data_IF_497431129907
#
_entry.id   IF_497431129907
#
_cell.length_a   1.000
_cell.length_b   1.000
_cell.length_c   1.000
_cell.angle_alpha   90.00
_cell.angle_beta   90.00
_cell.angle_gamma   90.00
#
_symmetry.space_group_name_H-M   'P 1'
#
loop_
_entity.id
_entity.type
_entity.pdbx_description
1 polymer ?
#
# COMPACT_ATOMS: atom_id res chain seq x y z
N UNK A 1 1.89 -23.15 13.12
CA UNK A 1 2.22 -21.90 12.12
C UNK A 1 0.96 -21.76 12.57
N UNK A 2 0.91 -20.59 12.49
CA UNK A 2 -0.40 -19.54 12.37
C UNK A 2 -1.36 -19.67 10.58
N UNK A 3 -2.04 -19.71 10.87
CA UNK A 3 -2.81 -20.04 9.81
C UNK A 3 -2.94 -18.99 8.63
N UNK A 4 -3.06 -17.41 9.28
CA UNK A 4 -3.12 -16.34 8.72
C UNK A 4 -1.72 -15.73 8.43
N UNK A 5 -0.64 -16.16 9.26
CA UNK A 5 0.66 -15.72 8.37
C UNK A 5 1.20 -16.32 7.25
N UNK A 6 0.96 -17.44 7.50
CA UNK A 6 1.16 -18.66 6.11
C UNK A 6 1.11 -17.93 5.02
N UNK A 7 -0.73 -17.75 5.15
CA UNK A 7 -1.25 -17.16 3.63
C UNK A 7 -0.60 -15.57 3.33
N UNK A 8 0.13 -14.82 3.98
CA UNK A 8 0.79 -13.76 3.54
C UNK A 8 2.04 -14.07 2.42
N UNK A 9 2.83 -15.09 2.51
CA UNK A 9 4.16 -15.34 1.75
C UNK A 9 3.36 -15.78 0.18
N UNK A 10 3.40 -15.42 -0.70
CA UNK A 10 3.30 -16.18 -2.12
C UNK A 10 3.82 -17.25 -2.62
N UNK A 11 3.25 -18.34 -3.07
CA UNK A 11 4.09 -19.26 -3.72
C UNK A 11 5.09 -19.14 -4.70
N UNK A 12 6.14 -19.55 -5.21
CA UNK A 12 6.97 -19.58 -6.61
C UNK A 12 6.20 -18.88 -7.56
N UNK A 13 6.70 -18.34 -8.32
CA UNK A 13 5.92 -17.19 -9.47
C UNK A 13 4.44 -17.03 -9.69
N UNK A 14 4.21 -16.38 -8.02
CA UNK A 14 2.82 -15.50 -8.09
C UNK A 14 3.63 -14.72 -6.65
N UNK A 15 2.98 -13.37 -7.46
CA UNK A 15 2.48 -12.05 -6.37
C UNK A 15 1.51 -11.75 -6.12
N UNK A 16 1.67 -10.81 -4.34
CA UNK A 16 0.43 -10.23 -3.68
C UNK A 16 0.51 -8.94 -4.01
N UNK A 17 -0.21 -8.05 -4.07
CA UNK A 17 -0.44 -7.01 -3.40
C UNK A 17 0.07 -6.63 -1.82
N UNK A 18 1.02 -6.88 -1.75
CA UNK A 18 1.72 -6.84 -0.06
C UNK A 18 0.77 -5.60 0.74
N UNK A 19 1.40 -4.32 0.57
CA UNK A 19 1.01 -3.18 1.15
C UNK A 19 1.08 -2.02 0.61
N UNK A 20 0.53 -1.02 1.12
CA UNK A 20 0.79 0.49 0.55
C UNK A 20 0.91 1.22 1.69
N UNK A 21 1.84 2.33 1.35
CA UNK A 21 2.09 3.17 2.36
C UNK A 21 1.90 4.55 2.22
N UNK A 22 1.35 4.78 3.19
CA UNK A 22 1.30 6.52 3.28
C UNK A 22 2.76 7.38 4.30
N UNK A 23 3.04 8.18 3.49
CA UNK A 23 4.32 9.02 4.26
C UNK A 23 3.18 9.92 5.05
N UNK A 24 3.51 10.41 6.14
CA UNK A 24 3.27 11.03 7.11
C UNK A 24 4.00 11.78 7.88
N UNK A 25 3.38 13.41 8.36
CA UNK A 25 3.98 13.71 9.15
C UNK A 25 4.74 13.38 10.51
N UNK A 26 3.82 12.52 11.21
CA UNK A 26 3.50 12.40 12.39
C UNK A 26 2.43 11.04 12.65
N UNK A 27 2.65 9.71 13.81
CA UNK A 27 2.32 8.90 13.54
C UNK A 27 1.37 8.93 14.90
N UNK A 28 1.58 9.24 15.72
CA UNK A 28 0.38 9.24 16.88
C UNK A 28 -0.83 10.24 16.38
N UNK A 29 -1.05 11.46 15.10
CA UNK A 29 -1.90 11.44 14.98
C UNK A 29 -2.43 10.69 13.94
N UNK A 30 -1.84 9.90 13.05
CA UNK A 30 -2.22 8.77 11.65
C UNK A 30 -2.92 7.83 12.94
N UNK A 31 -2.22 7.39 13.89
CA UNK A 31 -2.58 6.19 14.45
C UNK A 31 -4.23 6.77 15.33
N UNK A 32 -4.55 7.58 15.32
CA UNK A 32 -5.40 9.00 16.23
C UNK A 32 -6.48 8.23 15.12
N UNK A 33 -6.58 8.73 13.94
CA UNK A 33 -7.22 9.05 12.49
C UNK A 33 -7.61 8.26 12.38
N UNK A 34 -6.75 6.59 12.92
CA UNK A 34 -6.93 5.36 11.84
C UNK A 34 -8.00 4.71 13.03
N UNK A 35 -7.64 4.93 14.64
CA UNK A 35 -8.63 4.76 15.33
C UNK A 35 -9.85 5.16 15.20
N UNK A 36 -10.35 6.44 15.10
CA UNK A 36 -11.87 6.67 14.87
C UNK A 36 -12.18 6.09 13.50
N UNK A 37 -11.64 6.15 12.40
CA UNK A 37 -12.24 5.06 11.49
C UNK A 37 -12.66 3.93 11.70
N UNK A 38 -12.02 3.33 12.39
CA UNK A 38 -12.41 1.76 13.35
C UNK A 38 -11.55 0.64 12.48
N UNK A 39 -10.16 1.19 12.79
CA UNK A 39 -9.09 0.52 12.62
C UNK A 39 -8.21 0.11 13.59
N UNK A 40 -8.10 -1.13 13.74
CA UNK A 40 -7.33 -1.69 14.65
C UNK A 40 -5.69 -1.45 14.30
N UNK A 41 -4.73 -0.06 15.17
CA UNK A 41 -3.35 -0.19 14.42
C UNK A 41 -2.27 -0.93 15.63
N UNK A 42 -1.19 -0.93 15.20
CA UNK A 42 -0.19 -1.56 15.64
C UNK A 42 0.68 -0.82 16.42
N UNK A 43 0.75 -1.12 17.16
CA UNK A 43 2.60 -0.13 17.98
C UNK A 43 3.07 0.47 17.03
N UNK A 44 3.70 1.95 17.18
CA UNK A 44 4.81 2.33 16.60
C UNK A 44 5.91 1.50 16.67
N UNK A 45 6.80 1.45 15.74
CA UNK A 45 8.06 0.56 15.33
C UNK A 45 9.27 1.15 14.65
N UNK A 46 10.36 1.70 15.08
CA UNK A 46 11.77 1.51 14.37
C UNK A 46 11.88 1.03 13.33
N UNK A 47 12.17 1.38 12.30
CA UNK A 47 12.74 0.42 11.22
C UNK A 47 14.22 0.65 11.44
N UNK A 48 14.94 -0.56 11.15
CA UNK A 48 16.20 -1.01 10.84
C UNK A 48 16.62 -1.46 9.21
N UNK A 49 18.03 -1.11 8.80
CA UNK A 49 18.25 -1.76 8.11
C UNK A 49 19.84 -2.39 8.50
N UNK A 50 20.56 -3.27 7.57
CA UNK A 50 21.62 -4.29 8.10
C UNK A 50 22.84 -2.92 8.70
N UNK A 51 22.77 -1.78 7.98
CA UNK A 51 24.09 -0.64 8.49
C UNK A 51 23.32 0.32 9.64
N UNK A 52 21.99 -0.69 10.03
CA UNK A 52 21.93 0.52 11.28
C UNK A 52 20.42 1.15 11.16
N UNK A 53 19.81 1.95 12.04
CA UNK A 53 18.61 2.86 12.09
C UNK A 53 18.20 3.10 10.85
N UNK A 54 16.99 2.73 10.34
CA UNK A 54 16.65 3.50 8.98
C UNK A 54 16.46 4.87 8.93
N UNK A 55 15.85 5.47 10.37
CA UNK A 55 15.51 6.80 10.30
C UNK A 55 13.96 7.05 10.32
N UNK A 56 13.36 6.21 10.03
CA UNK A 56 11.91 6.00 9.67
C UNK A 56 11.34 5.23 10.61
N UNK A 57 10.05 5.71 11.22
CA UNK A 57 9.43 4.76 12.08
C UNK A 57 8.01 4.39 11.80
N UNK A 58 6.84 3.23 11.77
CA UNK A 58 5.48 3.09 10.87
C UNK A 58 4.59 2.50 12.12
N UNK A 59 3.52 2.99 11.50
CA UNK A 59 2.17 2.21 12.04
C UNK A 59 1.77 1.28 11.17
N UNK A 60 1.35 -0.04 11.05
CA UNK A 60 0.36 -0.32 10.32
C UNK A 60 -1.17 -0.89 11.11
N UNK A 61 -1.67 -1.29 9.80
CA UNK A 61 -3.26 -1.36 9.86
C UNK A 61 -2.74 -2.77 8.94
N UNK A 62 -3.66 -4.17 9.93
CA UNK A 62 -2.93 -5.46 9.72
C UNK A 62 -4.37 -5.72 9.01
N UNK A 63 -4.42 -6.44 7.52
CA UNK A 63 -5.85 -7.27 7.26
C UNK A 63 -5.57 -8.44 6.96
N UNK A 64 -6.98 -9.54 7.07
CA UNK A 64 -6.56 -10.54 6.79
C UNK A 64 -5.66 -10.75 5.34
N UNK A 65 -5.87 -9.83 4.23
CA UNK A 65 -4.87 -9.64 3.08
C UNK A 65 -4.51 -8.44 2.59
N UNK A 66 -2.95 -8.65 2.85
CA UNK A 66 -2.38 -7.64 3.00
C UNK A 66 -2.19 -6.46 4.21
N UNK A 67 -1.50 -5.31 4.20
CA UNK A 67 -1.94 -4.03 5.08
C UNK A 67 -1.46 -2.57 4.68
N UNK A 68 -2.05 -2.19 5.17
CA UNK A 68 -1.90 -0.35 4.89
C UNK A 68 -0.59 0.24 6.07
N UNK A 69 0.56 0.48 5.28
CA UNK A 69 1.62 1.20 6.67
C UNK A 69 1.67 2.72 6.92
N UNK A 70 2.11 3.40 7.57
CA UNK A 70 2.07 4.59 7.58
C UNK A 70 3.25 4.73 8.10
N UNK A 71 4.23 5.30 7.51
CA UNK A 71 5.79 5.87 7.74
C UNK A 71 5.89 7.09 7.91
N UNK A 72 6.25 7.93 8.94
CA UNK A 72 7.15 8.79 8.82
C UNK A 72 8.73 8.87 9.42
N UNK A 73 8.93 10.24 8.56
CA UNK A 73 10.62 10.43 9.41
C UNK A 73 10.84 10.38 10.76
N UNK A 74 11.68 9.67 11.26
CA UNK A 74 12.08 9.57 13.12
C UNK A 74 13.52 10.17 13.55
N UNK A 75 13.98 10.14 12.28
CA UNK A 75 15.97 11.05 12.67
C UNK A 75 16.21 11.29 11.32
N UNK A 76 17.69 12.33 11.10
CA UNK A 76 17.36 12.68 10.32
C UNK A 76 18.53 11.54 8.80
N UNK A 77 18.21 11.33 8.07
CA UNK A 77 19.17 10.00 7.40
C UNK A 77 18.05 10.10 5.72
N UNK A 78 19.16 9.89 4.90
CA UNK A 78 18.99 9.94 3.75
C UNK A 78 17.29 8.92 3.34
N UNK A 79 17.31 8.22 4.15
CA UNK A 79 15.78 7.69 3.78
C UNK A 79 14.77 8.61 4.32
N UNK A 80 14.41 8.90 5.52
CA UNK A 80 13.82 10.08 6.27
C UNK A 80 13.88 11.53 4.94
N UNK A 81 14.91 11.91 4.51
CA UNK A 81 14.66 12.88 3.75
C UNK A 81 14.14 12.81 2.89
N UNK A 82 14.28 11.33 1.76
CA UNK A 82 13.24 10.90 1.02
C UNK A 82 11.53 11.10 0.86
N UNK A 83 11.44 10.77 2.78
CA UNK A 83 9.79 10.72 2.75
C UNK A 83 9.68 12.01 2.52
N UNK A 84 10.36 13.09 3.15
CA UNK A 84 10.08 14.31 3.53
C UNK A 84 10.10 15.25 2.29
N UNK A 85 10.94 14.72 1.10
CA UNK A 85 10.34 14.64 -0.32
C UNK A 85 9.50 14.69 -0.97
N UNK A 86 9.01 13.14 -0.91
CA UNK A 86 8.02 12.89 -1.09
C UNK A 86 6.35 13.52 -0.93
N UNK A 87 6.18 13.98 0.73
CA UNK A 87 5.75 14.20 1.14
C UNK A 87 5.39 15.72 0.92
N UNK A 88 6.13 16.48 0.29
CA UNK A 88 5.93 17.88 -0.14
C UNK A 88 5.72 17.92 -1.72
N UNK A 89 5.57 16.40 -2.76
CA UNK A 89 4.63 16.41 -3.86
C UNK A 89 3.11 16.61 -3.47
N UNK A 90 2.55 16.01 -2.85
CA UNK A 90 1.31 15.44 -2.19
C UNK A 90 1.18 14.78 -1.03
N UNK A 91 0.24 14.94 -0.39
CA UNK A 91 -0.44 14.54 0.97
C UNK A 91 -1.11 12.70 0.47
N UNK A 92 -0.66 11.74 1.14
CA UNK A 92 -1.32 10.49 1.11
C UNK A 92 -0.14 9.16 0.95
N UNK A 93 -0.91 8.83 -0.14
CA UNK A 93 -0.01 7.25 -0.79
C UNK A 93 1.27 7.35 -1.17
N UNK A 94 2.79 7.33 -1.17
CA UNK A 94 3.73 7.11 -1.59
C UNK A 94 4.56 6.04 -2.19
N UNK A 95 3.83 4.70 -1.70
CA UNK A 95 4.49 3.61 -1.91
C UNK A 95 3.61 2.13 -1.93
N UNK A 96 3.95 1.62 -3.17
CA UNK A 96 3.40 -0.04 -3.15
C UNK A 96 4.46 -0.72 -3.64
N UNK A 97 3.67 -1.63 -2.90
CA UNK A 97 4.96 -3.22 -2.57
C UNK A 97 3.88 -4.35 -2.85
N UNK A 98 4.85 -4.79 -3.75
CA UNK A 98 4.69 -6.15 -4.07
C UNK A 98 5.52 -7.28 -3.11
N UNK A 99 4.60 -8.20 -2.46
CA UNK A 99 4.69 -9.45 -2.36
C UNK A 99 5.32 -10.90 -2.47
N UNK A 100 6.93 -11.09 -2.93
CA UNK A 100 7.44 -11.91 -3.64
C UNK A 100 8.08 -13.38 -2.58
N UNK A 101 8.04 -14.34 -3.08
CA UNK A 101 8.77 -15.87 -2.41
C UNK A 101 10.24 -15.52 -2.57
N UNK A 102 10.71 -14.80 -3.22
CA UNK A 102 12.12 -14.62 -3.63
C UNK A 102 12.62 -13.18 -4.13
N UNK A 103 13.41 -12.68 -3.03
CA UNK A 103 13.90 -11.13 -3.77
C UNK A 103 15.15 -11.72 -4.36
N UNK A 104 15.63 -12.43 -4.48
CA UNK A 104 17.21 -12.47 -5.36
C UNK A 104 16.74 -12.64 -6.54
N UNK A 105 16.02 -13.70 -6.88
CA UNK A 105 14.60 -13.61 -8.15
C UNK A 105 14.55 -12.22 -8.60
N UNK A 106 13.59 -11.83 -7.78
CA UNK A 106 13.04 -10.30 -8.59
C UNK A 106 14.21 -9.94 -8.92
N UNK A 107 15.47 -9.64 -7.94
CA UNK A 107 16.30 -8.44 -7.73
C UNK A 107 17.07 -9.02 -9.20
N UNK A 108 17.31 -10.05 -9.27
CA UNK A 108 18.29 -10.72 -10.83
C UNK A 108 17.36 -10.16 -11.95
N UNK A 109 15.86 -10.18 -11.86
CA UNK A 109 14.75 -9.89 -12.81
C UNK A 109 14.62 -8.55 -13.33
N UNK A 110 14.86 -7.80 -12.55
CA UNK A 110 15.03 -6.39 -12.42
C UNK A 110 15.88 -6.23 -12.93
N UNK A 111 17.56 -6.78 -12.80
CA UNK A 111 18.56 -6.38 -13.76
C UNK A 111 18.75 -6.90 -14.80
N UNK A 112 18.25 -8.05 -15.28
CA UNK A 112 17.98 -8.22 -16.75
C UNK A 112 17.32 -7.54 -17.42
N UNK A 113 15.61 -6.38 -16.96
CA UNK A 113 15.00 -5.86 -17.68
C UNK A 113 15.53 -4.17 -17.86
N UNK A 114 16.75 -3.82 -17.10
CA UNK A 114 17.06 -2.65 -17.29
C UNK A 114 16.77 -1.71 -16.22
N UNK A 115 16.01 -2.00 -15.19
CA UNK A 115 15.82 -1.39 -14.34
C UNK A 115 16.40 -0.73 -13.10
N UNK A 116 17.88 -1.38 -12.89
CA UNK A 116 18.89 -1.22 -12.24
C UNK A 116 18.89 -1.14 -10.62
N UNK A 117 18.30 -2.43 -10.02
CA UNK A 117 17.88 -2.40 -8.68
C UNK A 117 19.36 -1.92 -7.83
N UNK A 118 18.71 -1.25 -7.02
CA UNK A 118 19.75 -1.38 -6.00
C UNK A 118 19.96 -2.09 -5.17
N UNK A 119 21.35 -2.22 -3.77
CA UNK A 119 21.42 -3.62 -3.27
C UNK A 119 20.48 -4.08 -2.24
N UNK A 120 20.02 -5.41 -2.23
CA UNK A 120 18.78 -5.80 -1.45
C UNK A 120 19.22 -5.41 0.00
N UNK A 121 18.07 -4.94 0.46
CA UNK A 121 18.02 -4.46 1.77
C UNK A 121 17.51 -5.20 2.67
N UNK A 122 18.21 -5.48 4.13
CA UNK A 122 17.55 -6.25 4.89
C UNK A 122 16.60 -5.43 5.77
N UNK A 123 15.61 -5.39 6.14
CA UNK A 123 15.00 -4.83 6.92
C UNK A 123 14.19 -5.83 8.21
N UNK A 124 14.44 -4.87 9.09
CA UNK A 124 13.67 -5.39 10.82
C UNK A 124 13.73 -4.33 11.50
N UNK A 125 12.27 -5.43 12.32
CA UNK A 125 11.44 -3.72 13.54
C UNK A 125 11.51 -4.53 14.50
N UNK A 126 11.09 -4.28 15.50
CA UNK A 126 11.01 -5.03 16.97
C UNK A 126 9.32 -4.97 17.09
N UNK A 127 8.93 -5.60 16.85
CA UNK A 127 7.48 -5.90 17.31
C UNK A 127 7.01 -6.01 18.96
N UNK A 128 5.48 -6.07 19.28
CA UNK A 128 5.51 -6.39 20.57
C UNK A 128 5.97 -7.79 21.08
N UNK A 129 6.16 -8.36 22.57
CA UNK A 129 6.50 -9.02 22.94
C UNK A 129 7.80 -9.43 22.26
N UNK A 130 8.99 -8.23 21.99
CA UNK A 130 10.24 -8.87 21.54
C UNK A 130 10.64 -9.43 20.18
N UNK A 131 9.28 -10.03 19.44
CA UNK A 131 9.53 -10.67 18.28
C UNK A 131 10.51 -9.58 17.68
N UNK A 132 11.27 -10.38 16.43
CA UNK A 132 11.27 -9.32 15.34
C UNK A 132 11.03 -9.56 14.16
N UNK A 133 10.52 -8.60 13.17
CA UNK A 133 9.82 -9.07 12.06
C UNK A 133 11.23 -8.45 11.14
N UNK A 134 10.90 -9.24 10.12
CA UNK A 134 12.27 -9.44 9.13
C UNK A 134 11.98 -9.75 7.78
N UNK A 135 12.42 -8.46 6.95
CA UNK A 135 12.59 -8.71 5.53
C UNK A 135 13.31 -8.65 4.71
N UNK A 136 13.00 -8.92 3.13
CA UNK A 136 13.51 -8.38 2.09
C UNK A 136 13.35 -7.87 1.22
N UNK A 137 13.82 -6.80 0.65
CA UNK A 137 13.02 -5.40 -0.06
C UNK A 137 14.14 -5.68 -1.37
N UNK A 138 13.36 -5.33 -2.25
CA UNK A 138 14.23 -4.88 -3.52
C UNK A 138 13.77 -3.52 -4.13
N UNK A 139 14.18 -2.62 -4.64
CA UNK A 139 14.14 -1.54 -4.69
C UNK A 139 15.10 -1.08 -5.59
N UNK A 140 14.38 -0.12 -6.36
CA UNK A 140 14.86 0.69 -7.65
C UNK A 140 15.08 2.32 -7.79
N UNK A 141 15.81 2.76 -8.17
CA UNK A 141 15.80 4.11 -8.23
C UNK A 141 14.57 4.89 -8.64
N UNK A 142 14.51 5.98 -8.10
CA UNK A 142 13.14 6.88 -7.88
C UNK A 142 12.78 6.86 -9.32
N UNK A 143 12.96 7.39 -10.21
CA UNK A 143 13.05 7.95 -11.79
C UNK A 143 12.54 6.30 -12.28
N UNK A 144 12.95 5.11 -12.07
CA UNK A 144 12.45 4.24 -12.88
C UNK A 144 11.06 4.29 -12.41
N UNK A 145 10.34 4.64 -11.44
CA UNK A 145 8.83 4.15 -11.24
C UNK A 145 8.69 5.64 -10.52
N UNK A 146 8.42 6.81 -11.04
CA UNK A 146 7.48 7.95 -11.13
C UNK A 146 6.81 8.12 -9.89
N UNK A 147 5.92 7.17 -10.22
CA UNK A 147 4.39 7.27 -9.87
C UNK A 147 4.65 7.12 -7.72
N UNK A 148 5.98 6.50 -7.41
CA UNK A 148 6.20 6.65 -6.15
C UNK A 148 7.10 5.15 -5.87
N UNK A 149 7.38 4.90 -4.42
CA UNK A 149 8.30 4.00 -4.50
C UNK A 149 7.31 2.83 -4.41
N UNK A 150 7.88 1.92 -6.08
CA UNK A 150 7.73 0.38 -6.24
C UNK A 150 8.52 -0.34 -5.49
N UNK A 151 8.09 -1.55 -4.97
CA UNK A 151 9.50 -2.29 -4.59
C UNK A 151 8.67 -3.40 -4.16
N UNK A 152 9.31 -4.92 -4.53
CA UNK A 152 9.26 -6.13 -3.88
C UNK A 152 9.45 -6.09 -2.33
N UNK A 153 8.34 -6.95 -1.62
CA UNK A 153 9.22 -7.40 -0.18
C UNK A 153 8.83 -8.76 -0.46
N UNK A 154 10.39 -9.56 0.44
CA UNK A 154 9.84 -10.96 0.74
C UNK A 154 9.56 -10.96 2.24
N UNK A 155 8.86 -11.20 2.92
CA UNK A 155 8.33 -11.99 4.33
C UNK A 155 9.25 -13.08 4.92
N UNK A 156 9.76 -12.24 5.68
CA UNK A 156 11.20 -13.66 6.22
C UNK A 156 10.39 -14.37 7.26
N UNK A 157 9.50 -13.34 8.23
CA UNK A 157 8.82 -13.52 9.61
C UNK A 157 7.21 -13.33 10.25
N UNK A 158 6.73 -13.37 8.31
CA UNK A 158 4.75 -12.87 8.69
C UNK A 158 4.22 -13.19 9.65
N UNK A 159 4.47 -14.45 10.72
CA UNK A 159 3.94 -14.29 12.25
C UNK A 159 4.21 -13.61 12.98
N UNK A 160 5.32 -12.48 13.13
CA UNK A 160 5.66 -11.60 13.65
C UNK A 160 4.79 -10.57 13.55
N UNK A 161 3.96 -10.19 12.57
CA UNK A 161 2.84 -9.24 12.30
C UNK A 161 1.68 -9.22 11.60
N UNK A 162 1.62 -10.44 11.34
CA UNK A 162 -0.13 -11.07 11.31
C UNK A 162 -0.37 -12.01 12.11
N UNK A 163 -0.74 -10.56 13.61
CA UNK A 163 -1.35 -11.84 15.02
C UNK A 163 -2.79 -11.15 14.96
N UNK A 164 -3.20 -12.38 15.34
CA UNK A 164 -4.77 -12.00 15.31
C UNK A 164 -5.52 -11.07 16.00
N UNK A 165 -4.98 -10.23 17.14
CA UNK A 165 -5.04 -8.87 17.57
C UNK A 165 -4.59 -7.66 17.07
N UNK A 166 -4.37 -7.82 16.05
CA UNK A 166 -4.05 -6.90 14.99
C UNK A 166 -5.25 -6.69 13.89
N UNK A 167 -5.91 -7.84 14.16
CA UNK A 167 -7.23 -8.21 13.07
C UNK A 167 -8.67 -7.72 13.61
N UNK A 168 -9.53 -8.07 12.50
CA UNK A 168 -10.56 -7.56 13.16
C UNK A 168 -10.97 -6.05 13.28
N UNK A 169 -11.24 -5.81 12.22
CA UNK A 169 -11.37 -4.27 12.78
C UNK A 169 -12.84 -3.43 12.38
N UNK A 170 -13.54 -2.70 13.26
CA UNK A 170 -14.76 -2.42 13.98
C UNK A 170 -15.54 -1.80 12.77
N UNK A 171 -14.92 -1.17 11.36
CA UNK A 171 -15.11 -0.77 10.23
C UNK A 171 -15.36 -2.05 8.90
N UNK A 172 -14.93 -3.46 9.41
CA UNK A 172 -15.07 -4.43 8.50
C UNK A 172 -13.87 -4.73 7.79
N UNK A 173 -13.07 -4.19 7.34
CA UNK A 173 -12.28 -3.63 6.51
C UNK A 173 -11.72 -4.91 6.33
N UNK A 174 -11.20 -6.04 5.56
CA UNK A 174 -10.61 -7.48 5.32
C UNK A 174 -9.61 -7.05 4.51
N UNK A 175 -9.43 -6.54 3.36
CA UNK A 175 -8.38 -6.62 2.15
C UNK A 175 -7.56 -5.44 1.47
N UNK A 176 -6.97 -5.12 1.24
CA UNK A 176 -5.90 -4.40 0.47
C UNK A 176 -6.46 -4.78 -1.15
N UNK A 177 -7.09 -4.12 -1.85
CA UNK A 177 -7.85 -4.72 -2.82
C UNK A 177 -6.85 -4.61 -4.37
N UNK A 178 -6.86 -3.27 -4.07
CA UNK A 178 -6.27 -2.62 -5.40
C UNK A 178 -5.17 -1.43 -5.03
N UNK A 179 -4.34 -1.15 -5.62
CA UNK A 179 -3.35 0.01 -5.90
C UNK A 179 -4.14 1.06 -7.01
N UNK A 180 -3.99 2.42 -6.75
CA UNK A 180 -4.95 3.38 -7.74
C UNK A 180 -3.53 4.13 -7.98
N UNK A 181 -3.04 4.45 -9.52
CA UNK A 181 -2.25 4.81 -10.29
C UNK A 181 -2.75 6.00 -11.04
N UNK A 182 -2.01 7.39 -11.16
CA UNK A 182 -2.31 8.86 -11.66
C UNK A 182 -1.00 8.20 -12.98
N UNK A 183 -1.67 8.57 -13.99
CA UNK A 183 -0.74 9.00 -15.54
C UNK A 183 -1.27 9.74 -16.81
N UNK A 184 -0.12 10.17 -17.27
CA UNK A 184 -1.03 11.39 -18.10
C UNK A 184 -1.10 10.50 -19.31
N UNK A 185 -0.18 9.13 -19.57
CA UNK A 185 -0.31 8.29 -20.60
C UNK A 185 -0.63 6.57 -19.83
N UNK A 186 -1.89 6.16 -19.36
CA UNK A 186 -1.89 5.28 -18.71
C UNK A 186 -1.46 4.13 -19.49
N UNK A 187 -1.54 4.18 -21.20
CA UNK A 187 -0.82 2.19 -21.50
C UNK A 187 0.30 2.04 -21.27
N UNK A 188 1.13 3.73 -21.60
CA UNK A 188 2.67 3.65 -21.39
C UNK A 188 3.06 3.07 -19.34
N UNK A 189 2.02 3.93 -19.05
CA UNK A 189 2.68 3.82 -17.22
C UNK A 189 2.22 1.58 -16.89
N UNK A 190 1.28 1.30 -17.66
CA UNK A 190 0.33 0.26 -17.16
C UNK A 190 2.22 -0.43 -18.35
N UNK A 191 2.47 -0.45 -19.35
CA UNK A 191 3.26 -1.37 -19.82
C UNK A 191 4.63 -1.38 -18.94
N UNK A 192 5.52 -0.20 -18.20
CA UNK A 192 6.39 -0.32 -17.50
C UNK A 192 5.83 -0.76 -16.14
N UNK A 193 4.79 -0.46 -15.52
CA UNK A 193 4.62 -1.45 -14.43
C UNK A 193 4.42 -2.94 -14.41
N UNK A 194 4.17 -3.51 -16.22
CA UNK A 194 4.23 -4.40 -16.56
C UNK A 194 5.17 -5.49 -16.34
N UNK A 195 6.28 -4.59 -16.84
CA UNK A 195 7.62 -4.77 -17.07
C UNK A 195 8.47 -5.40 -15.45
N UNK A 196 8.30 -4.36 -14.83
CA UNK A 196 8.45 -4.48 -13.37
C UNK A 196 8.27 -5.37 -12.82
N UNK A 197 6.82 -5.74 -12.64
CA UNK A 197 6.40 -7.05 -12.13
C UNK A 197 6.04 -7.97 -12.54
N UNK A 198 6.09 -8.26 -13.80
CA UNK A 198 5.95 -9.45 -14.70
C UNK A 198 4.45 -9.57 -14.96
N UNK A 199 3.38 -8.68 -14.41
CA UNK A 199 2.13 -8.69 -14.58
C UNK A 199 1.38 -8.29 -16.13
N UNK A 200 0.59 -8.45 -16.10
CA UNK A 200 -0.42 -8.57 -17.73
C UNK A 200 -1.37 -7.76 -17.63
N UNK A 201 -0.85 -6.32 -17.92
CA UNK A 201 -1.64 -5.29 -18.20
C UNK A 201 -3.34 -5.75 -19.06
N UNK A 202 -4.60 -5.48 -18.85
CA UNK A 202 -5.58 -5.48 -19.44
C UNK A 202 -6.53 -4.22 -19.50
N UNK A 203 -6.95 -3.84 -20.68
CA UNK A 203 -7.90 -2.84 -21.04
C UNK A 203 -9.56 -2.93 -19.52
N UNK A 204 -9.85 -2.13 -18.57
CA UNK A 204 -10.65 -2.05 -18.07
C UNK A 204 -11.39 -0.93 -17.85
N UNK A 205 -12.78 -0.69 -18.60
CA UNK A 205 -13.20 0.40 -19.44
C UNK A 205 -12.12 1.46 -19.42
N UNK A 206 -12.26 2.66 -18.69
CA UNK A 206 -11.42 3.69 -18.61
C UNK A 206 -10.20 3.60 -18.24
N UNK A 207 -9.76 2.47 -17.43
CA UNK A 207 -8.39 1.82 -16.63
C UNK A 207 -7.79 0.99 -17.72
N UNK A 208 -6.21 0.69 -17.41
CA UNK A 208 -5.34 -0.28 -17.63
C UNK A 208 -5.09 -1.01 -16.16
N UNK A 209 -5.76 -2.46 -16.34
CA UNK A 209 -5.50 -3.32 -14.82
C UNK A 209 -4.59 -4.27 -15.21
N UNK A 210 -3.40 -4.51 -13.64
CA UNK A 210 -2.83 -5.33 -13.38
C UNK A 210 -3.22 -6.32 -12.68
N UNK A 211 -3.27 -7.52 -13.04
CA UNK A 211 -3.77 -8.42 -11.55
C UNK A 211 -2.74 -9.21 -11.29
N UNK A 212 -2.63 -9.40 -9.70
CA UNK A 212 -1.87 -10.34 -9.28
C UNK A 212 -2.11 -11.00 -8.88
N UNK A 213 -1.96 -12.36 -8.39
CA UNK A 213 -2.77 -13.40 -7.60
C UNK A 213 -3.55 -13.18 -6.93
N UNK A 214 -3.18 -12.05 -6.04
CA UNK A 214 -3.57 -11.69 -4.75
C UNK A 214 -3.33 -9.66 -5.26
N UNK A 215 -4.39 -8.82 -5.04
CA UNK A 215 -4.64 -7.75 -5.13
C UNK A 215 -4.56 -7.22 -6.71
N UNK A 216 -4.39 -5.77 -7.14
CA UNK A 216 -4.86 -4.94 -8.17
C UNK A 216 -3.87 -4.25 -8.50
N UNK A 217 -3.41 -3.76 -9.41
CA UNK A 217 -3.14 -2.10 -10.30
C UNK A 217 -4.21 -1.61 -11.23
N UNK A 218 -4.70 -0.48 -10.60
CA UNK A 218 -5.59 -0.06 -11.81
C UNK A 218 -4.88 1.41 -12.08
N UNK A 219 -4.18 2.03 -13.39
CA UNK A 219 -3.88 2.57 -13.33
C UNK A 219 -4.93 3.66 -14.86
N UNK A 220 -4.26 4.83 -14.46
CA UNK A 220 -5.66 5.87 -15.51
C UNK A 220 -5.12 7.48 -15.22
N UNK A 221 -5.86 7.70 -15.88
CA UNK A 221 -6.15 9.62 -15.95
C UNK A 221 -6.11 10.10 -14.69
N UNK A 222 -5.85 11.58 -14.26
CA UNK A 222 -5.82 12.38 -13.12
C UNK A 222 -7.31 12.52 -13.50
N UNK A 223 -7.99 12.88 -14.17
CA UNK A 223 -9.45 13.06 -14.54
C UNK A 223 -10.38 11.91 -13.96
N UNK A 224 -10.16 10.65 -14.59
CA UNK A 224 -11.04 10.02 -14.27
C UNK A 224 -10.89 9.41 -12.60
N UNK A 225 -9.59 9.93 -11.88
CA UNK A 225 -9.52 9.44 -10.92
C UNK A 225 -10.68 10.38 -9.98
N UNK A 226 -10.83 12.10 -10.23
CA UNK A 226 -11.37 12.74 -9.59
C UNK A 226 -12.69 12.49 -9.79
N UNK A 227 -13.14 12.18 -10.81
CA UNK A 227 -14.42 11.86 -11.22
C UNK A 227 -15.02 10.86 -10.10
N UNK A 228 -13.74 9.76 -9.48
CA UNK A 228 -14.11 8.77 -8.88
C UNK A 228 -13.83 9.16 -7.16
N UNK A 229 -13.04 10.22 -6.93
CA UNK A 229 -12.14 9.77 -5.88
C UNK A 229 -12.50 11.34 -4.91
N UNK A 230 -13.14 11.81 -6.11
CA UNK A 230 -13.64 14.39 -5.84
C UNK A 230 -12.29 14.57 -5.57
N UNK A 231 -10.67 13.90 -5.46
CA UNK A 231 -9.53 14.93 -5.81
C UNK A 231 -8.77 13.70 -5.96
N UNK A 232 -7.18 14.08 -6.79
CA UNK A 232 -6.35 12.83 -7.59
C UNK A 232 -4.94 14.11 -7.36
N UNK A 233 -3.88 13.40 -7.04
CA UNK A 233 -2.64 14.02 -7.07
C UNK A 233 -2.58 14.18 -8.63
N UNK A 234 -1.52 15.01 -9.25
CA UNK A 234 -0.82 15.17 -10.32
C UNK A 234 -0.52 13.95 -10.84
N UNK A 235 0.06 13.62 -11.81
CA UNK A 235 0.43 12.61 -12.50
C UNK A 235 1.92 13.28 -12.38
N UNK A 236 2.98 12.04 -12.33
CA UNK A 236 2.81 10.60 -12.07
C UNK A 236 2.89 10.66 -10.85
N UNK A 237 1.49 9.84 -9.97
CA UNK A 237 1.86 9.69 -8.35
C UNK A 237 0.87 8.19 -7.87
N UNK A 238 0.57 8.35 -6.99
CA UNK A 238 -0.17 7.20 -6.27
C UNK A 238 -1.54 7.77 -5.74
N UNK A 239 -2.67 7.50 -6.58
CA UNK A 239 -4.20 8.17 -6.37
C UNK A 239 -4.91 7.57 -4.89
N UNK A 240 -4.31 7.10 -4.60
CA UNK A 240 -4.57 5.82 -3.16
C UNK A 240 -4.85 5.03 -3.96
N UNK A 241 -5.70 3.61 -2.84
CA UNK A 241 -6.37 2.45 -3.03
C UNK A 241 -7.49 2.41 -2.32
N UNK A 242 -7.94 0.75 -2.72
CA UNK A 242 -8.93 0.18 -2.66
C UNK A 242 -9.19 -0.73 -1.84
N UNK A 243 -10.49 -0.85 -0.80
CA UNK A 243 -10.24 -1.85 0.26
C UNK A 243 -11.35 -2.86 0.41
N UNK A 244 -11.39 -4.07 0.45
CA UNK A 244 -12.50 -4.90 0.58
C UNK A 244 -12.97 -4.68 1.70
N UNK A 245 -13.86 -4.57 2.11
CA UNK A 245 -14.56 -4.88 3.76
C UNK A 245 -16.10 -5.82 3.54
N UNK A 246 -16.90 -6.77 4.59
CA UNK A 246 -17.51 -7.31 4.91
C UNK A 246 -18.68 -6.40 4.82
N UNK A 247 -18.70 -5.01 5.62
CA UNK A 247 -20.10 -4.67 5.57
C UNK A 247 -19.82 -2.87 5.43
N UNK A 248 -19.03 -2.50 4.24
CA UNK A 248 -18.45 -0.63 3.84
C UNK A 248 -19.56 -0.03 4.57
N UNK A 249 -20.69 -0.19 4.56
CA UNK A 249 -21.69 0.80 5.08
C UNK A 249 -21.00 1.26 6.68
N UNK A 250 -20.36 0.31 7.39
CA UNK A 250 -19.98 0.58 9.07
C UNK A 250 -18.74 1.81 8.82
N UNK A 251 -17.67 1.74 7.78
CA UNK A 251 -16.73 2.44 7.20
C UNK A 251 -17.20 3.42 7.11
N UNK A 252 -18.34 3.91 5.93
CA UNK A 252 -19.25 4.65 5.36
C UNK A 252 -19.40 5.65 6.59
N UNK A 253 -20.26 5.13 7.36
CA UNK A 253 -21.14 5.83 9.01
C UNK A 253 -19.65 6.25 9.95
N UNK A 254 -18.69 5.56 10.21
CA UNK A 254 -17.57 6.28 10.06
C UNK A 254 -17.12 7.69 10.07
N UNK A 255 -16.96 7.49 8.23
CA UNK A 255 -16.21 8.98 7.94
C UNK A 255 -17.56 10.07 7.35
N UNK A 256 -18.64 9.76 7.84
CA UNK A 256 -19.81 10.75 7.97
C UNK A 256 -19.95 11.44 9.18
N UNK A 257 -19.54 10.57 10.19
CA UNK A 257 -19.29 11.16 11.54
C UNK A 257 -17.93 11.94 11.74
N UNK A 258 -17.15 11.14 11.18
CA UNK A 258 -15.70 12.60 11.15
C UNK A 258 -16.34 13.55 10.10
N UNK A 259 -17.28 14.02 9.49
CA UNK A 259 -17.13 15.22 8.68
C UNK A 259 -16.30 14.89 7.40
N UNK A 260 -15.96 13.51 7.25
CA UNK A 260 -15.28 13.49 5.75
C UNK A 260 -15.70 13.05 4.56
N UNK A 261 -15.46 14.37 3.58
CA UNK A 261 -15.86 13.87 2.02
C UNK A 261 -16.14 12.75 1.88
N UNK A 262 -17.77 12.42 1.45
CA UNK A 262 -17.60 10.41 1.03
C UNK A 262 -18.93 10.89 0.72
N UNK A 263 -18.56 10.17 -0.74
CA UNK A 263 -19.21 9.98 -2.16
C UNK A 263 -20.18 8.18 -2.15
N UNK A 264 -21.20 7.94 -2.49
CA UNK A 264 -21.77 6.68 -3.05
C UNK A 264 -21.29 6.64 -4.37
N UNK A 265 -20.60 5.63 -4.69
CA UNK A 265 -20.26 5.48 -6.27
C UNK A 265 -21.33 4.59 -6.93
N UNK A 266 -21.64 3.58 -6.20
CA UNK A 266 -22.92 2.52 -6.62
C UNK A 266 -22.94 1.71 -5.05
N UNK A 267 -23.94 0.85 -5.37
CA UNK A 267 -24.71 -0.35 -4.19
C UNK A 267 -23.20 -0.85 -3.76
N UNK A 268 -23.06 -0.94 -2.20
CA UNK A 268 -21.95 -1.27 -1.54
C UNK A 268 -20.83 -0.87 -1.91
N UNK A 269 -20.50 0.41 -2.73
CA UNK A 269 -19.19 1.40 -3.23
C UNK A 269 -19.29 2.65 -3.21
N UNK A 270 -17.94 3.17 -2.17
CA UNK A 270 -17.93 4.18 -1.94
C UNK A 270 -16.89 4.45 -1.81
N UNK A 271 -16.39 6.15 -2.28
CA UNK A 271 -15.35 6.58 -2.02
C UNK A 271 -14.99 7.89 -0.56
N UNK A 272 -13.87 7.99 -0.46
CA UNK A 272 -13.78 9.21 0.67
C UNK A 272 -12.58 10.17 0.60
N UNK A 273 -12.26 11.38 1.10
CA UNK A 273 -11.39 11.29 1.44
C UNK A 273 -10.83 11.03 2.82
N UNK A 274 -9.75 11.13 2.77
CA UNK A 274 -9.14 10.59 4.27
C UNK A 274 -8.73 11.58 5.19
N UNK A 275 -8.63 11.39 6.70
CA UNK A 275 -8.23 12.51 7.52
C UNK A 275 -7.21 13.32 6.85
N UNK A 276 -6.64 14.65 7.13
CA UNK A 276 -5.85 15.23 6.75
C UNK A 276 -4.61 14.85 7.04
N UNK A 277 -4.14 14.25 8.35
CA UNK A 277 -3.04 13.14 9.22
C UNK A 277 -2.51 12.04 8.30
N UNK A 278 -3.20 12.12 7.68
CA UNK A 278 -3.31 10.46 6.40
C UNK A 278 -3.07 11.23 5.11
N UNK A 279 -3.87 11.97 4.62
CA UNK A 279 -3.89 12.83 3.54
C UNK A 279 -4.51 11.86 2.04
N UNK A 280 -4.97 12.06 1.22
CA UNK A 280 -5.22 11.37 -0.06
C UNK A 280 -6.76 10.91 0.35
N UNK A 281 -6.91 9.97 -1.17
CA UNK A 281 -8.01 9.22 -1.15
C UNK A 281 -8.24 8.07 -1.39
N UNK A 282 -9.74 7.21 -0.84
CA UNK A 282 -9.86 5.82 -0.94
C UNK A 282 -10.77 5.33 -1.43
N UNK A 283 -10.81 4.41 -2.15
CA UNK A 283 -12.43 3.29 -2.29
C UNK A 283 -12.65 2.28 -1.49
N UNK A 284 -13.67 2.25 -0.83
CA UNK A 284 -14.32 0.66 -0.43
C UNK A 284 -14.97 0.00 -0.66
N UNK A 285 -15.66 -1.36 -0.25
CA UNK A 285 -16.94 -1.54 -0.69
C UNK A 285 -16.33 -3.37 -0.42
N UNK A 286 -17.94 -3.67 -0.72
CA UNK A 286 -17.98 -5.47 -0.85
C UNK A 286 -17.22 -5.84 -1.63
N UNK A 287 -16.71 -7.55 -1.83
CA UNK A 287 -15.94 -8.07 -3.38
C UNK A 287 -16.37 -7.92 -4.42
N UNK A 288 -18.18 -7.55 -4.29
CA UNK A 288 -18.95 -7.73 -5.80
C UNK A 288 -18.57 -5.92 -5.85
N UNK A 289 -19.03 -5.42 -5.12
CA UNK A 289 -19.36 -3.88 -5.24
C UNK A 289 -17.80 -3.00 -5.83
N UNK A 290 -16.55 -3.75 -5.67
CA UNK A 290 -15.33 -3.05 -6.26
C UNK A 290 -15.55 -3.88 -7.49
N UNK A 291 -16.07 -4.57 -7.75
CA UNK A 291 -15.74 -5.40 -9.82
C UNK A 291 -14.51 -5.52 -9.70
N UNK A 292 -13.59 -6.33 -8.94
CA UNK A 292 -12.55 -6.70 -9.08
C UNK A 292 -12.34 -7.84 -9.58
N UNK A 293 -11.89 -8.51 -10.68
CA UNK A 293 -11.85 -9.62 -11.14
C UNK A 293 -10.98 -10.87 -9.81
N UNK A 294 -11.88 -12.20 -9.85
CA UNK A 294 -11.14 -12.78 -8.74
C UNK A 294 -10.07 -13.88 -9.14
#
# INVERSE_FOLDING_TARGET
>A
MDYIASRQCPLPGKLFLDHVAHFVPELGAAAHALQALGFVVTPESAQHTQDGPAGTSNVCVMLEHGYLEFLAPSADTANAQRLRTAMQRYPGVHLCCFGTPDADGEHARLKAHGFEPQPLVQLSRKVQDGMKAEFRVVRVAADRMPEGRVQFVQQLTPEAIWRSQYLGHSNTAVKLACALVVADDPVEVAARWAHFSALLPRAAGAFVHLAATRGHVLVGKREQWVALLGDAPAAPALAGYALECREPARLASRCKLLGLPLRRIRNELYAAALPDALGGSWIFGTRKGLGLPS
#
